data_IF_565804421857
#
_entry.id   IF_565804421857
#
_cell.length_a   1.000
_cell.length_b   1.000
_cell.length_c   1.000
_cell.angle_alpha   90.00
_cell.angle_beta   90.00
_cell.angle_gamma   90.00
#
_symmetry.space_group_name_H-M   'P 1'
#
loop_
_entity.id
_entity.type
_entity.pdbx_description
1 polymer ?
#
# COMPACT_ATOMS: atom_id res chain seq x y z
N UNK A 1 -18.57 -15.08 -0.81
CA UNK A 1 -17.80 -14.27 -0.97
C UNK A 1 -16.17 -13.99 -1.64
N UNK A 2 -15.59 -13.45 -1.72
CA UNK A 2 -14.00 -13.18 -1.82
C UNK A 2 -13.89 -12.19 -0.20
N UNK A 3 -12.97 -13.13 0.49
CA UNK A 3 -12.85 -12.29 1.84
C UNK A 3 -11.49 -11.56 1.72
N UNK A 4 -11.44 -10.38 1.70
CA UNK A 4 -10.25 -9.11 1.31
C UNK A 4 -10.31 -8.04 2.42
N UNK A 5 -8.91 -8.25 2.70
CA UNK A 5 -8.26 -7.04 3.41
C UNK A 5 -7.87 -6.20 2.52
N UNK A 6 -7.98 -4.93 2.86
CA UNK A 6 -6.84 -4.00 1.85
C UNK A 6 -5.77 -3.41 2.71
N UNK A 7 -4.56 -3.24 1.76
CA UNK A 7 -3.80 -3.00 2.76
C UNK A 7 -3.02 -1.73 1.47
N UNK A 8 -2.59 -0.88 2.37
CA UNK A 8 -2.10 0.23 1.49
C UNK A 8 -0.22 0.06 1.62
N UNK A 9 0.38 0.82 0.26
CA UNK A 9 1.58 0.72 0.78
C UNK A 9 1.94 2.27 -0.06
N UNK A 10 2.94 2.92 0.68
CA UNK A 10 3.24 4.57 0.59
C UNK A 10 2.62 5.39 0.47
N UNK A 11 1.79 6.12 2.03
CA UNK A 11 1.07 6.88 1.82
C UNK A 11 1.79 8.11 1.55
N UNK A 12 2.99 8.06 1.73
CA UNK A 12 3.59 9.43 0.94
C UNK A 12 4.89 8.66 -0.63
N UNK A 13 4.69 9.64 -1.59
CA UNK A 13 5.31 8.94 -2.41
C UNK A 13 6.90 9.41 -2.46
N UNK A 14 7.79 8.83 -3.37
CA UNK A 14 8.89 9.57 -3.25
C UNK A 14 9.52 10.69 -4.32
N UNK A 15 10.38 11.20 -2.50
CA UNK A 15 10.77 12.53 -3.21
C UNK A 15 10.99 13.28 -4.34
N UNK A 16 11.25 12.54 -5.49
CA UNK A 16 11.64 12.79 -6.71
C UNK A 16 10.25 13.02 -7.28
N UNK A 17 9.27 11.98 -6.91
CA UNK A 17 8.05 12.05 -7.78
C UNK A 17 7.50 13.13 -7.25
N UNK A 18 7.24 14.16 -8.52
CA UNK A 18 6.44 15.57 -8.41
C UNK A 18 4.30 14.74 -8.97
N UNK A 19 3.97 15.53 -7.46
CA UNK A 19 2.49 15.13 -7.37
C UNK A 19 2.23 16.10 -8.73
N UNK A 20 0.64 15.61 -9.40
CA UNK A 20 0.36 16.89 -10.34
C UNK A 20 -0.13 17.71 -9.63
N UNK A 21 -0.64 18.81 -10.47
CA UNK A 21 -1.47 20.49 -9.73
C UNK A 21 -3.21 20.20 -9.37
N UNK A 22 -3.18 20.24 -7.60
CA UNK A 22 -4.34 19.64 -7.17
C UNK A 22 -4.23 18.82 -6.27
N UNK A 23 -2.80 17.89 -6.32
CA UNK A 23 -2.76 16.89 -5.29
C UNK A 23 -2.08 17.08 -3.95
N UNK A 24 -1.97 16.59 -3.25
CA UNK A 24 -1.17 16.53 -1.99
C UNK A 24 -1.34 15.60 -1.25
N UNK A 25 -0.02 14.87 -0.72
CA UNK A 25 -0.56 13.41 0.17
C UNK A 25 -1.51 13.37 1.29
N UNK A 26 -1.51 14.56 1.87
CA UNK A 26 -3.11 14.53 2.36
C UNK A 26 -3.99 14.61 2.11
N UNK A 27 -4.66 15.19 0.71
CA UNK A 27 -5.72 15.09 0.57
C UNK A 27 -5.25 13.51 -0.53
N UNK A 28 -5.09 13.28 -0.97
CA UNK A 28 -4.89 11.65 -1.44
C UNK A 28 -5.38 10.82 -0.24
N UNK A 29 -4.78 11.10 1.02
CA UNK A 29 -4.81 10.03 1.94
C UNK A 29 -6.42 11.00 3.06
N UNK A 30 -6.90 11.69 2.77
CA UNK A 30 -8.04 12.44 3.12
C UNK A 30 -9.33 11.65 1.73
N UNK A 31 -9.30 11.35 0.57
CA UNK A 31 -10.05 10.91 -0.35
C UNK A 31 -10.02 9.53 0.06
N UNK A 32 -9.42 8.65 -0.15
CA UNK A 32 -8.73 7.18 0.29
C UNK A 32 -9.69 6.58 1.70
N UNK A 33 -9.40 7.29 2.95
CA UNK A 33 -10.00 7.59 3.98
C UNK A 33 -11.41 7.67 4.13
N UNK A 34 -11.68 8.59 3.09
CA UNK A 34 -13.20 9.06 2.62
C UNK A 34 -13.87 7.93 2.44
N UNK A 35 -13.05 7.17 1.04
CA UNK A 35 -13.89 6.30 0.34
C UNK A 35 -13.75 4.97 0.98
N UNK A 36 -13.05 4.20 2.05
CA UNK A 36 -13.25 3.19 2.84
C UNK A 36 -14.26 3.09 4.17
N UNK A 37 -14.66 4.33 4.58
CA UNK A 37 -15.27 4.54 5.46
C UNK A 37 -17.00 4.94 4.47
N UNK A 38 -17.31 5.00 3.68
CA UNK A 38 -17.68 5.01 2.92
C UNK A 38 -18.30 3.70 2.57
N UNK A 39 -17.63 2.61 2.31
CA UNK A 39 -17.71 1.24 2.38
C UNK A 39 -17.85 0.15 3.54
N UNK A 40 -17.29 0.64 4.24
CA UNK A 40 -17.31 -0.26 5.76
C UNK A 40 -15.99 -0.54 6.45
N UNK A 41 -14.90 -0.58 5.39
CA UNK A 41 -13.47 -0.34 5.86
C UNK A 41 -12.94 0.29 6.72
N UNK A 42 -12.38 -0.14 7.27
CA UNK A 42 -11.18 -0.26 8.97
C UNK A 42 -10.63 -0.85 9.78
N UNK A 43 -9.19 -0.67 10.05
CA UNK A 43 -8.14 -1.01 10.53
C UNK A 43 -7.32 -1.57 9.18
N UNK A 44 -6.91 -1.05 8.00
CA UNK A 44 -6.79 -1.31 6.94
C UNK A 44 -4.92 -0.40 7.47
N UNK A 45 -4.10 -1.58 7.05
CA UNK A 45 -2.41 -0.85 7.32
C UNK A 45 -2.01 -0.39 6.28
N UNK A 46 -1.51 0.57 6.49
CA UNK A 46 -0.71 1.48 5.57
C UNK A 46 1.39 0.84 6.05
N UNK A 47 1.93 0.34 4.59
CA UNK A 47 3.06 -0.06 5.18
C UNK A 47 3.92 1.30 4.19
N UNK A 48 4.69 2.10 5.20
CA UNK A 48 4.98 3.12 4.05
C UNK A 48 6.19 3.49 4.60
N UNK A 49 7.29 3.51 3.56
CA UNK A 49 8.77 3.40 3.19
C UNK A 49 8.32 5.26 4.07
N UNK A 50 9.46 5.59 4.54
CA UNK A 50 9.70 6.73 5.93
C UNK A 50 10.56 7.84 5.40
N UNK A 51 11.87 7.71 4.73
CA UNK A 51 12.58 8.33 4.21
C UNK A 51 12.25 9.97 3.32
N UNK A 52 10.81 10.02 2.84
CA UNK A 52 9.68 11.34 2.50
C UNK A 52 9.83 12.32 3.82
N UNK A 53 9.34 11.61 5.03
CA UNK A 53 9.28 11.97 6.32
C UNK A 53 9.97 12.41 6.67
N UNK A 54 12.03 12.00 6.24
CA UNK A 54 12.34 12.40 7.32
C UNK A 54 13.15 13.90 7.43
N UNK A 55 13.12 14.20 8.43
CA UNK A 55 13.37 15.69 8.95
C UNK A 55 12.29 17.11 8.12
N UNK A 56 10.83 15.97 8.23
CA UNK A 56 10.13 16.93 7.45
C UNK A 56 8.59 16.50 8.16
N UNK A 57 8.75 17.28 9.18
CA UNK A 57 7.22 16.96 10.46
C UNK A 57 6.16 17.59 9.86
N UNK A 58 6.03 18.22 8.67
CA UNK A 58 5.09 19.00 8.33
C UNK A 58 4.36 17.86 6.83
N UNK A 59 5.06 16.65 6.93
CA UNK A 59 4.53 15.42 6.45
C UNK A 59 3.72 14.57 7.36
N UNK A 60 3.86 14.75 8.37
CA UNK A 60 3.64 13.55 9.94
C UNK A 60 1.81 13.95 9.80
N UNK A 61 0.95 15.20 9.56
CA UNK A 61 0.09 14.92 9.40
C UNK A 61 -0.88 14.07 8.59
N UNK A 62 -0.02 13.45 7.65
CA UNK A 62 -0.37 12.15 6.91
C UNK A 62 -0.86 11.37 7.88
N UNK A 63 0.55 10.70 8.24
CA UNK A 63 0.21 10.02 9.19
C UNK A 63 -1.11 10.13 10.54
N UNK A 64 -0.86 11.10 10.67
CA UNK A 64 -2.01 11.16 11.90
C UNK A 64 -3.61 10.95 11.52
N UNK A 65 -3.63 11.57 9.91
CA UNK A 65 -4.83 12.30 9.62
C UNK A 65 -5.39 9.84 9.78
N UNK A 66 -4.47 9.32 8.83
CA UNK A 66 -4.83 8.04 8.82
C UNK A 66 -4.75 7.47 10.15
N UNK A 67 -4.40 7.52 11.15
CA UNK A 67 -4.46 6.50 12.61
C UNK A 67 -5.89 7.09 13.22
N UNK A 68 -5.97 8.52 12.57
CA UNK A 68 -7.77 9.19 13.68
C UNK A 68 -8.47 8.48 12.67
N UNK A 69 -8.51 8.34 11.19
CA UNK A 69 -9.53 7.63 10.49
C UNK A 69 -9.49 6.13 11.23
N UNK A 70 -8.78 5.81 11.84
CA UNK A 70 -9.06 4.17 12.37
C UNK A 70 -8.22 2.97 11.74
N UNK A 71 -7.27 3.35 10.69
CA UNK A 71 -6.25 2.70 10.74
C UNK A 71 -5.07 2.56 11.13
N UNK A 72 -4.04 1.67 10.51
CA UNK A 72 -2.65 1.62 11.17
C UNK A 72 -1.75 1.79 10.70
N UNK A 73 -0.68 2.27 10.82
CA UNK A 73 0.82 2.88 10.03
C UNK A 73 1.63 1.49 10.54
N UNK A 74 2.39 0.88 9.34
CA UNK A 74 3.08 -0.43 9.55
C UNK A 74 4.35 -0.27 9.11
N UNK A 75 5.71 -0.61 8.76
CA UNK A 75 7.07 -0.66 8.42
C UNK A 75 7.24 -1.35 7.35
N UNK A 76 7.82 -0.59 6.14
CA UNK A 76 8.03 -0.76 4.94
C UNK A 76 9.67 -0.55 4.45
N UNK A 77 10.49 -0.64 5.27
CA UNK A 77 11.84 0.10 5.45
C UNK A 77 11.84 1.84 5.35
N UNK A 78 13.01 2.04 6.31
CA UNK A 78 13.29 3.64 5.51
C UNK A 78 13.29 3.91 4.26
N UNK A 79 14.23 3.48 3.35
CA UNK A 79 14.69 3.92 2.19
C UNK A 79 13.55 3.13 0.64
N UNK A 80 12.70 2.52 1.08
CA UNK A 80 12.24 1.28 0.33
C UNK A 80 12.85 0.44 -0.14
N UNK A 81 13.92 -0.11 0.81
CA UNK A 81 14.93 -0.99 0.06
C UNK A 81 14.43 -2.43 -0.04
N UNK A 82 15.15 -2.90 -1.35
CA UNK A 82 15.20 -4.09 -2.02
C UNK A 82 16.20 -5.24 -1.21
N UNK A 83 15.29 -5.57 -0.66
CA UNK A 83 16.59 -6.88 0.36
C UNK A 83 17.25 -8.21 -0.89
N UNK A 84 16.82 -8.10 -2.07
CA UNK A 84 17.63 -8.60 -3.19
C UNK A 84 18.82 -7.61 -3.59
N UNK A 85 19.38 -6.56 -3.17
CA UNK A 85 20.17 -5.66 -3.34
C UNK A 85 20.62 -5.24 -2.49
N UNK A 86 20.40 -5.19 -0.94
CA UNK A 86 21.44 -4.68 0.28
C UNK A 86 21.56 -6.01 0.95
N UNK A 87 22.64 -5.71 1.76
CA UNK A 87 23.02 -6.61 3.01
C UNK A 87 22.10 -6.58 3.89
N UNK A 88 21.97 -7.53 4.93
CA UNK A 88 21.20 -7.81 6.08
C UNK A 88 21.39 -7.04 6.86
N UNK A 89 22.43 -6.77 7.59
CA UNK A 89 22.52 -5.61 8.77
C UNK A 89 22.32 -4.37 7.74
N UNK A 90 22.46 -3.75 6.82
CA UNK A 90 21.73 -2.68 6.25
C UNK A 90 20.35 -2.73 5.95
N UNK A 91 19.96 -3.23 5.68
CA UNK A 91 18.32 -3.69 5.79
C UNK A 91 17.71 -3.76 6.97
N UNK A 92 18.02 -4.82 8.06
CA UNK A 92 17.59 -4.44 9.52
C UNK A 92 17.90 -2.58 9.94
N UNK A 93 19.11 -1.89 9.86
CA UNK A 93 19.50 -0.74 10.13
C UNK A 93 17.95 -0.04 9.34
N UNK A 94 17.67 -0.20 8.33
CA UNK A 94 17.20 0.58 7.56
C UNK A 94 15.27 0.18 8.24
N UNK A 95 14.80 -0.84 8.71
CA UNK A 95 13.73 -1.47 9.61
C UNK A 95 13.73 -0.77 10.92
N UNK A 96 14.66 -0.39 11.44
CA UNK A 96 15.14 0.05 12.93
C UNK A 96 15.07 1.25 12.51
N UNK A 97 15.45 1.94 11.52
CA UNK A 97 15.50 3.65 11.30
C UNK A 97 13.92 4.02 10.86
N UNK A 98 13.11 3.28 10.10
CA UNK A 98 11.18 3.72 9.94
C UNK A 98 11.00 3.05 11.21
N UNK A 99 11.07 2.21 12.20
CA UNK A 99 10.39 1.80 13.86
C UNK A 99 10.55 3.46 14.47
N UNK A 100 11.56 3.79 14.68
CA UNK A 100 11.90 4.99 15.27
C UNK A 100 10.66 6.47 15.15
N UNK A 101 10.91 6.49 13.59
CA UNK A 101 10.25 7.70 12.96
C UNK A 101 8.52 7.19 13.05
N UNK A 102 8.35 6.19 12.98
CA UNK A 102 6.87 5.52 13.02
C UNK A 102 6.33 5.34 14.28
N UNK A 103 7.18 5.01 15.44
CA UNK A 103 6.45 4.85 16.77
C UNK A 103 5.66 5.57 17.60
N UNK A 104 5.17 6.87 17.19
CA UNK A 104 4.08 7.44 18.12
C UNK A 104 2.53 6.33 16.98
N UNK A 105 2.73 6.33 16.02
CA UNK A 105 1.45 5.99 15.67
C UNK A 105 1.40 3.93 15.16
N UNK A 106 2.46 3.48 15.16
CA UNK A 106 2.64 2.05 14.62
C UNK A 106 2.36 1.39 15.93
N UNK A 107 2.32 1.97 17.53
CA UNK A 107 2.79 1.61 18.60
C UNK A 107 0.62 0.93 18.78
N UNK A 108 0.25 1.80 18.51
CA UNK A 108 -1.44 1.97 18.59
C UNK A 108 -1.86 0.51 17.54
N UNK A 109 -1.18 -0.14 16.83
CA UNK A 109 -2.10 -0.95 15.91
C UNK A 109 -2.18 -2.36 16.88
N UNK A 110 -2.87 -3.20 16.25
CA UNK A 110 -3.20 -4.56 17.43
C UNK A 110 -2.33 -5.74 16.97
N UNK A 111 -1.66 -5.54 15.71
CA UNK A 111 -0.28 -6.40 15.06
C UNK A 111 0.75 -5.42 14.72
N UNK A 112 1.75 -5.99 15.21
CA UNK A 112 3.04 -5.61 14.62
C UNK A 112 3.50 -5.72 12.96
N UNK A 113 3.08 -5.29 11.87
CA UNK A 113 3.02 -6.09 10.87
C UNK A 113 4.50 -4.87 9.92
N UNK A 114 4.75 -5.96 9.41
CA UNK A 114 6.16 -5.28 8.54
C UNK A 114 5.78 -6.20 6.54
N UNK A 115 5.99 -5.39 6.01
CA UNK A 115 5.92 -5.78 4.71
C UNK A 115 7.37 -5.74 4.07
N UNK A 116 8.05 -6.63 3.55
CA UNK A 116 9.09 -6.32 2.45
C UNK A 116 9.05 -5.38 0.67
N UNK A 117 9.55 -4.38 0.76
CA UNK A 117 9.67 -3.68 -0.53
C UNK A 117 9.82 -4.61 -1.85
N UNK A 118 8.57 -4.26 -2.45
CA UNK A 118 8.53 -4.84 -4.35
C UNK A 118 8.11 -6.34 -3.47
N UNK A 119 7.63 -6.61 -2.31
CA UNK A 119 7.79 -8.48 -2.45
C UNK A 119 9.11 -9.17 -2.52
N UNK A 120 10.08 -8.47 -2.32
CA UNK A 120 11.38 -9.45 -2.27
C UNK A 120 11.88 -9.44 -1.21
N UNK A 121 12.21 -10.93 -0.76
CA UNK A 121 12.30 -11.67 0.73
C UNK A 121 13.11 -11.77 0.64
N UNK A 122 14.63 -11.50 -0.02
CA UNK A 122 15.51 -12.07 -0.14
C UNK A 122 16.18 -13.31 -1.05
N UNK A 123 17.36 -12.98 -2.33
CA UNK A 123 17.49 -13.78 -3.18
C UNK A 123 18.79 -14.69 -2.36
N UNK A 124 18.93 -15.26 -1.58
CA UNK A 124 19.74 -16.28 -0.93
C UNK A 124 18.96 -16.69 0.81
N UNK A 125 19.14 -17.66 1.26
CA UNK A 125 18.69 -18.34 1.94
C UNK A 125 19.18 -17.72 3.18
N UNK A 126 20.23 -17.25 3.19
CA UNK A 126 21.27 -16.40 4.58
C UNK A 126 20.21 -14.53 4.76
N UNK A 127 19.93 -14.04 3.48
CA UNK A 127 19.14 -13.39 3.32
C UNK A 127 17.74 -13.33 4.25
N UNK A 128 16.98 -14.18 3.22
CA UNK A 128 15.96 -14.48 3.71
C UNK A 128 15.77 -14.80 5.63
N UNK A 129 16.71 -16.05 5.98
CA UNK A 129 16.74 -16.27 7.48
C UNK A 129 16.87 -15.34 7.88
N UNK A 130 18.27 -14.57 8.09
CA UNK A 130 18.02 -13.35 8.53
C UNK A 130 17.82 -11.83 8.41
N UNK A 131 16.83 -11.98 8.26
CA UNK A 131 15.91 -11.00 7.96
C UNK A 131 14.53 -11.30 9.27
N UNK A 132 14.05 -12.55 8.55
CA UNK A 132 13.07 -13.30 9.22
C UNK A 132 13.20 -13.13 10.73
N UNK A 133 14.79 -14.47 10.97
CA UNK A 133 15.28 -14.23 12.31
C UNK A 133 15.18 -12.80 13.25
N UNK A 134 15.39 -11.95 12.38
CA UNK A 134 15.23 -10.41 13.07
C UNK A 134 13.69 -10.05 13.24
N UNK A 135 13.03 -10.12 12.42
CA UNK A 135 11.17 -10.22 12.56
C UNK A 135 10.91 -10.90 13.80
N UNK A 136 11.01 -12.10 13.75
CA UNK A 136 10.66 -12.89 15.11
C UNK A 136 10.78 -12.87 15.97
N UNK A 137 12.09 -12.56 16.51
CA UNK A 137 12.71 -11.65 17.57
C UNK A 137 12.12 -10.25 18.16
N UNK A 138 11.84 -9.54 17.20
CA UNK A 138 10.85 -7.83 17.74
C UNK A 138 9.65 -7.99 17.41
N UNK A 139 8.86 -9.63 17.40
CA UNK A 139 7.64 -9.51 17.46
C UNK A 139 6.82 -8.99 16.24
N UNK A 140 7.37 -9.31 14.88
CA UNK A 140 7.00 -8.40 14.14
C UNK A 140 6.18 -9.87 13.03
N UNK A 141 5.35 -9.72 12.25
CA UNK A 141 4.73 -10.72 11.38
C UNK A 141 4.72 -9.99 10.02
N UNK A 142 5.11 -11.33 9.06
CA UNK A 142 5.37 -10.44 8.04
C UNK A 142 3.94 -10.30 7.04
N UNK A 143 3.45 -9.16 6.00
CA UNK A 143 2.63 -9.15 5.89
C UNK A 143 2.45 -9.30 3.94
N UNK A 144 2.49 -10.40 3.81
CA UNK A 144 2.46 -10.75 2.35
C UNK A 144 1.34 -10.27 1.10
N UNK A 145 1.60 -10.17 -0.03
CA UNK A 145 0.32 -10.11 -0.67
C UNK A 145 -0.17 -10.69 -1.61
N UNK A 146 -1.57 -10.94 -1.84
CA UNK A 146 -2.06 -11.81 -2.49
C UNK A 146 -2.58 -11.51 -3.86
N UNK A 147 -3.17 -10.04 -4.06
CA UNK A 147 -3.91 -9.82 -4.99
C UNK A 147 -3.18 -8.23 -5.42
N UNK A 148 -2.66 -8.09 -6.38
CA UNK A 148 -2.57 -6.90 -6.80
C UNK A 148 -2.47 -6.19 -8.21
N UNK A 149 -2.91 -5.46 -8.51
CA UNK A 149 -3.27 -5.01 -9.93
C UNK A 149 -2.36 -3.74 -10.92
N UNK A 150 -0.90 -3.76 -9.87
CA UNK A 150 0.08 -2.86 -10.87
C UNK A 150 -0.41 -1.82 -11.04
N UNK A 151 -1.13 -1.26 -9.97
CA UNK A 151 -1.59 0.35 -9.99
C UNK A 151 -0.57 1.28 -9.67
N UNK A 152 0.35 1.23 -9.73
CA UNK A 152 1.66 2.21 -9.92
C UNK A 152 2.31 2.78 -10.98
N UNK A 153 1.89 1.38 -12.16
CA UNK A 153 1.62 1.35 -13.73
C UNK A 153 0.92 2.43 -14.39
N UNK A 154 -0.14 2.80 -13.51
CA UNK A 154 -0.97 3.67 -14.29
C UNK A 154 -0.42 5.29 -13.82
N UNK A 155 0.41 5.53 -13.22
CA UNK A 155 0.83 6.89 -12.42
C UNK A 155 0.96 7.85 -13.67
N UNK A 156 2.43 7.10 -14.42
CA UNK A 156 2.97 7.54 -15.80
C UNK A 156 2.52 8.39 -16.85
N UNK A 157 0.80 7.07 -17.40
CA UNK A 157 0.28 7.74 -18.22
C UNK A 157 -0.79 8.98 -17.78
N UNK A 158 -1.29 8.60 -16.39
CA UNK A 158 -2.13 9.57 -15.78
C UNK A 158 -1.66 11.25 -15.22
N UNK A 159 -0.26 11.19 -15.03
CA UNK A 159 0.13 12.44 -15.31
C UNK A 159 0.74 12.69 -15.96
N UNK A 160 0.49 11.95 -17.28
CA UNK A 160 0.94 13.07 -18.69
C UNK A 160 0.03 13.20 -19.70
N UNK A 161 -1.49 12.99 -19.57
CA UNK A 161 -2.86 13.61 -19.48
C UNK A 161 -3.14 14.46 -18.66
N UNK A 162 -2.72 14.24 -17.41
CA UNK A 162 -2.90 15.89 -16.73
C UNK A 162 -2.16 17.23 -16.91
N UNK A 163 -0.62 16.12 -17.44
CA UNK A 163 -0.21 17.54 -17.69
C UNK A 163 -0.67 18.48 -19.01
N UNK A 164 -0.92 17.85 -19.99
CA UNK A 164 -1.60 17.71 -21.73
C UNK A 164 -2.81 18.64 -21.07
N UNK A 165 -3.49 18.67 -20.24
CA UNK A 165 -4.68 18.61 -20.30
C UNK A 165 -5.86 17.96 -21.35
N UNK A 166 -5.33 16.60 -21.48
CA UNK A 166 -5.80 15.70 -22.10
C UNK A 166 -6.78 14.75 -21.37
N UNK A 167 -7.91 15.44 -20.69
CA UNK A 167 -9.51 15.31 -20.13
C UNK A 167 -9.89 13.88 -20.39
N UNK A 168 -9.73 13.46 -21.63
CA UNK A 168 -9.89 11.86 -22.59
C UNK A 168 -9.29 10.73 -22.08
N UNK A 169 -7.65 11.39 -22.00
CA UNK A 169 -7.07 10.37 -21.60
C UNK A 169 -7.15 10.55 -20.27
N UNK A 170 -7.07 11.56 -19.46
CA UNK A 170 -7.70 11.37 -17.86
C UNK A 170 -8.70 10.60 -17.40
N UNK A 171 -10.08 10.97 -18.36
CA UNK A 171 -11.29 9.51 -17.99
C UNK A 171 -10.76 8.41 -18.17
N UNK A 172 -9.94 8.16 -19.56
CA UNK A 172 -9.89 6.47 -20.05
C UNK A 172 -8.40 6.03 -18.80
N UNK A 173 -7.86 6.47 -18.70
CA UNK A 173 -6.96 6.00 -17.60
C UNK A 173 -7.43 5.64 -16.05
N UNK A 174 -8.39 6.80 -15.78
CA UNK A 174 -9.15 6.27 -14.42
C UNK A 174 -9.97 5.10 -14.69
N UNK A 175 -10.77 5.02 -15.95
CA UNK A 175 -11.67 3.75 -16.39
C UNK A 175 -11.16 2.80 -16.24
N UNK A 176 -9.93 2.35 -16.93
CA UNK A 176 -8.93 1.42 -17.46
C UNK A 176 -8.10 1.01 -16.09
N UNK A 177 -7.77 2.28 -15.01
CA UNK A 177 -7.49 1.51 -13.60
C UNK A 177 -8.69 1.11 -12.54
N UNK A 178 -9.48 1.33 -13.17
CA UNK A 178 -11.36 0.44 -12.09
C UNK A 178 -11.76 -0.88 -12.47
N UNK A 179 -11.43 -1.12 -13.82
CA UNK A 179 -12.08 -2.09 -15.02
C UNK A 179 -10.48 -3.03 -14.37
N UNK A 180 -9.34 -2.53 -14.45
CA UNK A 180 -7.85 -3.47 -14.33
C UNK A 180 -7.70 -3.76 -12.72
N UNK A 181 -8.18 -2.95 -11.39
CA UNK A 181 -8.44 -3.07 -10.54
C UNK A 181 -9.78 -5.19 -10.34
N UNK A 182 -10.95 -4.39 -10.59
CA UNK A 182 -11.81 -5.28 -10.32
C UNK A 182 -11.05 -6.82 -11.70
N UNK A 183 -10.69 -6.22 -12.84
CA UNK A 183 -10.54 -8.09 -13.28
C UNK A 183 -9.42 -8.58 -12.76
N UNK A 184 -8.01 -7.99 -12.30
CA UNK A 184 -6.97 -8.75 -11.08
C UNK A 184 -7.86 -9.60 -10.06
N UNK A 185 -8.55 -8.30 -9.31
CA UNK A 185 -9.24 -9.46 -8.13
C UNK A 185 -9.79 -10.87 -8.61
N UNK A 186 -10.82 -10.64 -9.45
CA UNK A 186 -11.19 -11.95 -9.84
C UNK A 186 -10.49 -13.07 -10.23
N UNK A 187 -9.87 -12.76 -11.21
CA UNK A 187 -8.57 -13.59 -11.81
C UNK A 187 -7.89 -13.99 -10.93
N UNK A 188 -7.26 -13.36 -9.81
CA UNK A 188 -6.18 -14.07 -8.76
C UNK A 188 -7.09 -14.58 -7.36
N UNK A 189 -8.32 -14.29 -7.27
CA UNK A 189 -9.29 -15.19 -6.34
C UNK A 189 -9.35 -16.49 -7.48
N UNK A 190 -9.85 -16.51 -8.28
CA UNK A 190 -9.82 -17.53 -9.07
C UNK A 190 -8.84 -18.68 -9.56
N UNK A 191 -7.89 -18.01 -9.30
CA UNK A 191 -6.26 -18.87 -9.18
C UNK A 191 -6.04 -19.41 -8.12
N UNK A 192 -6.37 -18.51 -6.82
CA UNK A 192 -5.98 -18.69 -5.68
C UNK A 192 -6.98 -20.29 -5.52
N UNK A 193 -8.20 -19.87 -5.52
CA UNK A 193 -9.09 -20.79 -5.31
C UNK A 193 -8.79 -22.69 -6.44
N UNK A 194 -8.29 -22.53 -7.69
CA UNK A 194 -8.32 -23.79 -8.52
C UNK A 194 -6.65 -24.07 -7.52
N UNK A 195 -5.77 -23.44 -6.84
CA UNK A 195 -4.64 -23.65 -6.41
C UNK A 195 -4.77 -24.16 -5.30
N UNK A 196 -5.55 -24.14 -4.26
CA UNK A 196 -5.28 -24.12 -2.38
C UNK A 196 -7.50 -25.28 -2.65
N UNK A 197 -8.47 -25.16 -3.62
CA UNK A 197 -9.19 -26.05 -3.48
C UNK A 197 -10.32 -25.56 -2.34
N UNK A 198 -9.82 -24.26 -2.70
CA UNK A 198 -11.06 -23.22 -1.60
C UNK A 198 -10.87 -21.63 -1.25
N UNK A 199 -11.50 -21.19 -0.87
CA UNK A 199 -11.40 -20.05 -1.21
C UNK A 199 -11.04 -19.26 -0.45
N UNK A 200 -8.99 -18.49 -0.45
CA UNK A 200 -8.83 -18.05 0.89
C UNK A 200 -8.85 -16.54 1.39
N UNK A 201 -8.92 -16.54 2.50
CA UNK A 201 -8.74 -14.49 2.60
C UNK A 201 -7.28 -13.90 1.76
N UNK A 202 -7.36 -13.12 1.14
CA UNK A 202 -6.34 -12.48 0.42
C UNK A 202 -6.68 -10.87 1.05
N UNK A 203 -5.12 -10.40 0.74
CA UNK A 203 -4.35 -8.91 1.25
C UNK A 203 -4.19 -8.29 -0.02
N UNK A 204 -5.23 -7.41 -0.25
CA UNK A 204 -5.09 -6.40 -1.44
C UNK A 204 -4.34 -5.01 -1.68
N UNK A 205 -3.43 -4.84 -2.44
CA UNK A 205 -2.60 -3.75 -2.51
C UNK A 205 -3.09 -2.24 -3.57
N UNK A 206 -2.62 -1.49 -2.93
CA UNK A 206 -3.12 -0.07 -3.57
C UNK A 206 -1.63 0.78 -2.66
N UNK A 207 -1.20 1.88 -3.53
CA UNK A 207 -0.20 2.88 -3.64
C UNK A 207 -1.36 4.02 -2.83
N UNK A 208 -0.58 5.16 -2.56
CA UNK A 208 -0.91 6.68 -1.95
C UNK A 208 -1.10 7.46 -3.46
N UNK A 209 -1.83 7.24 -4.63
CA UNK A 209 -1.95 7.72 -5.41
C UNK A 209 -2.81 9.23 -5.80
N UNK A 210 -2.38 9.94 -6.64
CA UNK A 210 -3.55 10.95 -7.23
C UNK A 210 -4.78 9.50 -7.72
N UNK A 211 -4.16 8.76 -8.47
CA UNK A 211 -5.73 7.65 -9.21
C UNK A 211 -5.93 7.11 -7.82
N UNK A 212 -5.54 6.34 -6.71
CA UNK A 212 -6.02 5.93 -5.39
C UNK A 212 -6.93 6.84 -4.95
N UNK A 213 -6.88 8.30 -4.79
CA UNK A 213 -7.83 9.33 -4.70
C UNK A 213 -8.87 9.62 -5.28
N UNK A 214 -9.00 9.69 -6.48
CA UNK A 214 -10.12 9.49 -7.50
C UNK A 214 -10.70 8.22 -7.99
N UNK A 215 -10.17 7.53 -7.83
CA UNK A 215 -10.95 6.43 -8.35
C UNK A 215 -11.15 4.91 -7.04
N UNK A 216 -10.62 4.99 -5.61
CA UNK A 216 -10.83 3.91 -4.86
C UNK A 216 -12.12 3.68 -4.53
N UNK A 217 -13.18 5.00 -4.26
CA UNK A 217 -14.68 4.38 -3.94
C UNK A 217 -15.40 3.57 -5.08
N UNK A 218 -14.75 3.97 -6.54
CA UNK A 218 -15.46 3.16 -7.83
C UNK A 218 -14.56 1.83 -7.60
N UNK A 219 -13.65 1.77 -7.38
CA UNK A 219 -13.21 0.17 -7.42
C UNK A 219 -13.85 -0.34 -5.97
N UNK A 220 -14.10 0.09 -4.65
CA UNK A 220 -14.80 -0.23 -3.96
C UNK A 220 -16.18 -0.50 -3.97
N UNK A 221 -17.00 0.17 -4.71
CA UNK A 221 -18.09 -0.09 -5.39
C UNK A 221 -18.54 -1.28 -6.46
N UNK A 222 -17.09 -1.46 -7.19
CA UNK A 222 -16.83 -2.88 -7.81
C UNK A 222 -17.25 -3.85 -7.04
N UNK A 223 -16.14 -3.97 -6.08
CA UNK A 223 -15.82 -5.11 -5.12
C UNK A 223 -17.21 -5.22 -4.68
N UNK A 224 -17.94 -4.54 -4.03
CA UNK A 224 -18.91 -4.73 -3.06
C UNK A 224 -19.99 -5.73 -4.30
N UNK A 225 -20.47 -4.90 -5.46
CA UNK A 225 -20.99 -5.20 -6.76
C UNK A 225 -20.33 -6.83 -7.08
N UNK A 226 -19.25 -7.14 -6.27
CA UNK A 226 -18.23 -8.62 -6.81
C UNK A 226 -18.62 -9.38 -5.61
N UNK A 227 -19.43 -9.11 -4.93
CA UNK A 227 -19.40 -9.88 -3.48
C UNK A 227 -18.06 -10.07 -2.56
N UNK A 228 -17.77 -8.82 -2.57
CA UNK A 228 -16.33 -8.75 -1.69
C UNK A 228 -16.36 -8.66 -0.25
N UNK A 229 -16.19 -8.87 0.66
CA UNK A 229 -16.17 -8.63 1.99
C UNK A 229 -14.99 -8.46 2.45
N UNK A 230 -15.09 -7.12 3.32
CA UNK A 230 -13.78 -6.56 4.29
C UNK A 230 -13.75 -6.85 5.66
#
# INVERSE_FOLDING_TARGET
PIRLAISMDDLLLWPDMPLAAGYSHLNITQAMTKAMKGHGVTGTYAFSATSPADGRPELYGVFDHWAEAGHHIANHTHHHANLNWVTVPNYLADIERTETLIEPWARRAPTRYFRYCMDNWGNTPEKHEGVQAYLDRNGFTAAPISIWFYDTEFLAPHWRALKAGDADGVKRVRQLFVDTAEKQLRVQAAAARAMFGRDPAHIWLIHGTPLAADCLGAILDRFAAANVTF
#
